data_IF_824485737470
#
_entry.id   IF_824485737470
#
_cell.length_a   1.000
_cell.length_b   1.000
_cell.length_c   1.000
_cell.angle_alpha   90.00
_cell.angle_beta   90.00
_cell.angle_gamma   90.00
#
_symmetry.space_group_name_H-M   'P 1'
#
loop_
_entity.id
_entity.type
_entity.pdbx_description
1 polymer ?
#
# COMPACT_ATOMS: atom_id res chain seq x y z
N UNK A 1 -9.75 -42.12 -5.42
CA UNK A 1 -8.72 -41.58 -5.81
C UNK A 1 -9.61 -40.89 -7.30
N UNK A 2 -10.02 -40.04 -7.66
CA UNK A 2 -10.29 -39.36 -9.15
C UNK A 2 -10.18 -38.25 -8.98
N UNK A 3 -9.12 -37.38 -10.30
CA UNK A 3 -8.95 -36.30 -10.27
C UNK A 3 -9.71 -35.44 -11.22
N UNK A 4 -10.20 -34.75 -10.97
CA UNK A 4 -11.06 -33.60 -11.09
C UNK A 4 -9.95 -32.70 -11.74
N UNK A 5 -9.84 -32.44 -13.55
CA UNK A 5 -8.92 -31.49 -14.33
C UNK A 5 -9.54 -30.13 -14.11
N UNK A 6 -8.77 -28.92 -13.13
CA UNK A 6 -9.19 -27.94 -13.76
C UNK A 6 -9.02 -27.35 -14.82
N UNK A 7 -9.66 -26.02 -15.20
CA UNK A 7 -9.72 -25.52 -16.42
C UNK A 7 -8.51 -24.82 -17.08
N UNK A 8 -8.02 -25.72 -18.35
CA UNK A 8 -7.33 -25.42 -19.04
C UNK A 8 -7.65 -23.39 -19.40
N UNK A 9 -5.94 -22.77 -18.77
CA UNK A 9 -6.16 -21.60 -18.65
C UNK A 9 -5.10 -21.01 -20.76
N UNK A 10 -5.90 -21.01 -21.89
CA UNK A 10 -5.93 -20.63 -22.61
C UNK A 10 -6.24 -19.53 -23.13
N UNK A 11 -5.94 -18.50 -22.50
CA UNK A 11 -6.13 -16.96 -23.00
C UNK A 11 -5.19 -16.09 -22.61
N UNK A 12 -4.86 -15.29 -23.96
CA UNK A 12 -4.11 -14.24 -24.15
C UNK A 12 -3.61 -12.95 -23.46
N UNK A 13 -2.55 -13.07 -22.51
CA UNK A 13 -1.77 -12.13 -21.40
C UNK A 13 -2.16 -10.93 -22.39
N UNK A 14 -3.56 -10.18 -21.44
CA UNK A 14 -3.30 -8.75 -21.99
C UNK A 14 -2.23 -8.43 -20.82
N UNK A 15 -1.56 -7.77 -21.48
CA UNK A 15 -0.14 -7.10 -20.51
C UNK A 15 -0.87 -6.40 -19.20
N UNK A 16 -0.32 -6.97 -17.95
CA UNK A 16 -1.10 -6.54 -16.69
C UNK A 16 -0.24 -5.17 -16.24
N UNK A 17 -0.90 -4.82 -15.73
CA UNK A 17 -0.39 -3.38 -15.38
C UNK A 17 0.79 -3.70 -14.68
N UNK A 18 1.99 -2.99 -15.23
CA UNK A 18 3.18 -2.69 -14.71
C UNK A 18 3.43 -2.78 -13.27
N UNK A 19 3.79 -3.61 -12.52
CA UNK A 19 3.81 -3.57 -11.02
C UNK A 19 5.60 -3.81 -10.20
N UNK A 20 5.68 -2.70 -9.79
CA UNK A 20 7.06 -3.09 -9.00
C UNK A 20 7.02 -2.86 -7.57
N UNK A 21 7.55 -4.15 -6.90
CA UNK A 21 7.59 -4.39 -5.59
C UNK A 21 8.80 -3.80 -4.72
N UNK A 22 8.76 -3.34 -3.82
CA UNK A 22 9.80 -2.53 -2.67
C UNK A 22 9.34 -3.36 -0.99
N UNK A 23 10.06 -4.41 -0.97
CA UNK A 23 9.94 -5.34 0.01
C UNK A 23 11.04 -5.36 0.61
N UNK A 24 11.55 -6.09 1.98
CA UNK A 24 12.96 -6.17 2.44
C UNK A 24 13.80 -7.57 2.28
N UNK A 25 12.64 -8.49 1.84
CA UNK A 25 13.49 -9.74 1.69
C UNK A 25 13.79 -9.83 0.16
N UNK A 26 13.18 -9.39 -0.58
CA UNK A 26 13.57 -9.55 -2.02
C UNK A 26 14.09 -8.17 -3.11
N UNK A 27 13.67 -6.93 -1.93
CA UNK A 27 14.77 -5.68 -2.09
C UNK A 27 13.72 -5.31 -3.41
N UNK A 28 14.32 -4.43 -4.48
CA UNK A 28 12.98 -4.02 -5.74
C UNK A 28 13.03 -5.18 -6.78
N UNK A 29 11.89 -5.51 -6.89
CA UNK A 29 11.57 -6.81 -7.88
C UNK A 29 10.10 -6.36 -9.09
N UNK A 30 10.15 -6.82 -9.65
CA UNK A 30 8.70 -6.42 -10.75
C UNK A 30 8.34 -7.75 -10.81
N UNK A 31 6.22 -7.27 -11.02
CA UNK A 31 5.92 -8.26 -10.71
C UNK A 31 5.33 -9.10 -11.76
N UNK A 32 4.63 -10.35 -12.07
CA UNK A 32 4.29 -11.15 -13.19
C UNK A 32 3.84 -10.67 -14.04
N UNK A 33 4.16 -10.94 -15.07
CA UNK A 33 3.51 -10.25 -16.37
C UNK A 33 4.00 -8.75 -16.89
N UNK A 34 4.93 -8.12 -16.14
CA UNK A 34 5.28 -7.20 -16.32
C UNK A 34 6.27 -7.19 -17.91
N UNK A 35 6.31 -6.09 -18.85
CA UNK A 35 6.88 -6.55 -19.89
C UNK A 35 8.51 -6.43 -19.93
N UNK A 36 9.43 -7.39 -20.57
CA UNK A 36 10.73 -7.16 -20.00
C UNK A 36 11.78 -6.12 -20.30
N UNK A 37 10.80 -5.14 -21.23
CA UNK A 37 11.64 -3.85 -21.59
C UNK A 37 11.77 -2.90 -20.47
N UNK A 38 10.42 -2.92 -19.91
CA UNK A 38 10.32 -2.21 -18.43
C UNK A 38 11.82 -2.56 -17.24
N UNK A 39 11.41 -3.61 -17.67
CA UNK A 39 12.72 -4.45 -16.34
C UNK A 39 14.00 -4.41 -16.42
N UNK A 40 14.48 -4.41 -17.71
CA UNK A 40 16.08 -4.19 -18.28
C UNK A 40 16.04 -2.53 -18.18
N UNK A 41 15.00 -1.27 -18.02
CA UNK A 41 15.51 0.07 -18.08
C UNK A 41 15.95 0.30 -16.72
N UNK A 42 16.93 1.02 -16.34
CA UNK A 42 17.60 1.65 -15.25
C UNK A 42 16.55 2.82 -14.77
N UNK A 43 16.33 3.32 -15.27
CA UNK A 43 15.40 4.04 -15.34
C UNK A 43 13.69 4.31 -15.88
N UNK A 44 12.32 4.72 -15.05
CA UNK A 44 11.82 4.61 -15.76
C UNK A 44 11.06 5.78 -16.69
N UNK A 45 11.85 6.93 -16.24
CA UNK A 45 12.11 8.45 -16.87
C UNK A 45 11.50 8.67 -18.04
N UNK A 46 12.15 7.41 -19.49
CA UNK A 46 12.37 7.94 -20.32
C UNK A 46 11.23 6.58 -20.67
N UNK A 47 10.06 5.58 -19.97
CA UNK A 47 10.00 4.74 -20.85
C UNK A 47 8.71 5.29 -21.72
N UNK A 48 8.72 4.17 -22.54
CA UNK A 48 7.89 5.00 -23.23
C UNK A 48 5.93 5.04 -22.84
N UNK A 49 5.21 5.85 -23.26
CA UNK A 49 4.04 5.62 -22.34
C UNK A 49 3.17 4.67 -22.95
N UNK A 50 3.05 4.35 -24.07
CA UNK A 50 2.48 2.63 -24.15
C UNK A 50 2.69 1.68 -23.66
N UNK A 51 4.44 1.74 -22.98
CA UNK A 51 4.62 0.34 -22.12
C UNK A 51 4.52 0.73 -20.63
N UNK A 52 4.09 1.93 -19.95
CA UNK A 52 4.23 2.58 -18.53
C UNK A 52 3.12 3.73 -18.63
N UNK A 53 1.64 2.86 -19.38
CA UNK A 53 0.30 4.20 -19.06
C UNK A 53 -0.01 4.04 -17.83
N UNK A 54 0.15 3.09 -16.87
CA UNK A 54 -0.29 3.15 -15.58
C UNK A 54 0.91 2.44 -14.80
N UNK A 55 1.77 2.94 -13.45
CA UNK A 55 2.46 2.27 -12.46
C UNK A 55 2.08 1.79 -11.06
N UNK A 56 2.46 0.78 -10.95
CA UNK A 56 1.48 0.13 -10.02
C UNK A 56 3.12 0.25 -8.80
N UNK A 57 2.81 0.40 -7.54
CA UNK A 57 3.95 0.70 -6.93
C UNK A 57 3.24 0.38 -5.49
N UNK A 58 3.97 -1.36 -5.28
CA UNK A 58 3.67 -1.99 -4.08
C UNK A 58 4.80 -1.57 -3.01
N UNK A 59 4.89 -1.05 -1.78
CA UNK A 59 5.71 -1.06 -0.56
C UNK A 59 5.51 -1.53 0.42
N UNK A 60 5.74 -2.47 1.23
CA UNK A 60 6.09 -2.71 2.44
C UNK A 60 7.23 -2.55 3.27
N UNK A 61 8.59 -1.74 2.63
CA UNK A 61 9.64 -1.12 3.36
C UNK A 61 9.99 0.00 2.32
N UNK A 62 9.67 1.29 3.47
CA UNK A 62 9.45 2.82 2.79
C UNK A 62 11.24 3.13 2.07
N UNK A 63 11.99 2.85 3.03
CA UNK A 63 13.72 3.51 2.13
C UNK A 63 13.99 2.88 0.96
N UNK A 64 13.85 1.79 0.43
CA UNK A 64 13.70 1.08 -0.97
C UNK A 64 12.92 2.16 -2.04
N UNK A 65 11.79 2.26 -1.66
CA UNK A 65 11.03 3.09 -2.49
C UNK A 65 11.39 4.51 -2.70
N UNK A 66 11.75 4.87 -1.34
CA UNK A 66 12.90 6.29 -1.05
C UNK A 66 13.87 6.60 -1.79
N UNK A 67 14.85 5.41 -2.19
CA UNK A 67 16.12 5.53 -2.98
C UNK A 67 15.72 5.35 -4.03
N UNK A 68 14.17 4.96 -4.69
CA UNK A 68 14.34 4.60 -6.17
C UNK A 68 14.00 5.97 -6.50
N UNK A 69 12.70 6.71 -6.04
CA UNK A 69 11.97 7.78 -6.18
C UNK A 69 13.03 8.73 -6.19
N UNK A 70 14.82 8.98 -5.55
CA UNK A 70 15.73 9.67 -6.07
C UNK A 70 15.99 9.46 -7.78
N UNK A 71 16.07 8.63 -8.02
CA UNK A 71 16.57 8.71 -9.69
C UNK A 71 15.50 8.42 -10.49
N UNK A 72 14.20 8.38 -9.90
CA UNK A 72 12.84 7.83 -11.10
C UNK A 72 12.04 9.12 -10.50
N UNK A 73 11.16 9.57 -11.48
CA UNK A 73 10.50 10.29 -11.61
C UNK A 73 9.27 9.94 -10.53
N UNK A 74 8.75 10.39 -9.17
CA UNK A 74 7.46 9.73 -8.91
C UNK A 74 6.24 10.51 -9.31
N UNK A 75 6.37 11.26 -10.63
CA UNK A 75 4.67 11.32 -10.62
C UNK A 75 4.83 10.04 -11.46
N UNK A 76 5.06 9.15 -12.22
CA UNK A 76 4.80 8.19 -12.82
C UNK A 76 3.84 7.37 -11.84
N UNK A 77 4.15 7.40 -10.46
CA UNK A 77 3.22 6.11 -10.31
C UNK A 77 1.88 6.51 -10.20
N UNK A 78 1.08 5.91 -10.42
CA UNK A 78 -0.53 5.95 -10.74
C UNK A 78 -1.17 5.67 -9.83
N UNK A 79 -0.78 4.38 -8.98
CA UNK A 79 -1.73 2.93 -7.97
C UNK A 79 -0.51 2.95 -6.87
N UNK A 80 -0.63 3.63 -5.57
CA UNK A 80 0.35 2.75 -4.62
C UNK A 80 -0.20 2.12 -3.50
N UNK A 81 0.27 0.76 -3.31
CA UNK A 81 -0.35 0.39 -2.14
C UNK A 81 0.45 -0.21 -1.27
N UNK A 82 0.21 0.49 0.04
CA UNK A 82 1.28 0.60 1.52
C UNK A 82 0.63 -0.75 2.13
N UNK A 83 1.73 -1.56 2.38
CA UNK A 83 1.13 -2.76 3.14
C UNK A 83 2.60 -2.32 4.51
N UNK A 84 1.80 -2.17 5.84
CA UNK A 84 2.48 -2.02 7.33
C UNK A 84 2.68 -3.16 7.95
N UNK A 85 3.47 -3.81 8.12
CA UNK A 85 3.60 -5.15 8.74
C UNK A 85 3.90 -4.97 10.09
N UNK A 86 3.16 -5.70 10.94
CA UNK A 86 3.16 -5.74 12.24
C UNK A 86 4.39 -6.71 13.08
N UNK A 87 5.68 -6.87 12.01
CA UNK A 87 6.99 -7.69 12.44
C UNK A 87 7.89 -7.25 13.54
N UNK A 88 8.94 -7.53 14.14
CA UNK A 88 10.25 -6.96 14.62
C UNK A 88 10.78 -6.29 13.83
N UNK A 89 11.03 -6.74 12.68
CA UNK A 89 12.23 -5.83 11.34
C UNK A 89 11.20 -4.85 10.68
N UNK A 90 9.31 -4.40 11.71
CA UNK A 90 8.82 -3.87 10.36
C UNK A 90 9.49 -2.05 10.12
N UNK A 91 9.12 -1.44 9.17
CA UNK A 91 9.86 -0.38 8.92
C UNK A 91 8.99 0.99 10.45
N UNK A 92 10.14 1.91 11.13
CA UNK A 92 9.46 2.86 11.80
C UNK A 92 8.44 3.87 11.19
N UNK A 93 8.23 4.11 12.19
CA UNK A 93 6.70 5.61 11.49
C UNK A 93 7.76 6.22 10.92
N UNK A 94 9.10 7.08 11.64
CA UNK A 94 10.02 7.97 11.03
C UNK A 94 10.21 7.32 9.60
N UNK A 95 10.39 6.39 9.31
CA UNK A 95 10.90 5.99 7.70
C UNK A 95 10.02 6.11 6.49
N UNK A 96 8.67 6.25 7.02
CA UNK A 96 6.99 5.91 6.60
C UNK A 96 7.04 7.84 6.38
N UNK A 97 7.10 8.58 7.39
CA UNK A 97 7.12 9.73 7.18
C UNK A 97 7.99 10.18 6.31
N UNK A 98 9.04 9.81 6.25
CA UNK A 98 10.53 10.87 5.65
C UNK A 98 9.69 9.96 4.01
N UNK A 99 8.98 9.14 3.42
CA UNK A 99 8.80 8.44 1.93
C UNK A 99 7.34 9.37 1.83
N UNK A 100 6.27 9.52 2.75
CA UNK A 100 5.36 10.67 2.23
C UNK A 100 5.77 11.63 2.42
N UNK A 101 6.22 12.71 2.98
CA UNK A 101 6.85 13.81 2.75
C UNK A 101 7.13 14.16 1.34
N UNK A 102 8.26 13.36 0.53
CA UNK A 102 8.59 12.92 -0.67
C UNK A 102 7.47 13.01 -1.66
N UNK A 103 6.76 11.86 -1.19
CA UNK A 103 5.69 11.28 -2.44
C UNK A 103 4.87 12.74 -2.57
N UNK A 104 4.28 13.10 -0.84
CA UNK A 104 3.49 14.21 -0.95
C UNK A 104 3.75 15.53 -1.85
N UNK A 105 5.27 15.67 -2.61
CA UNK A 105 5.89 16.83 -3.11
C UNK A 105 6.11 16.61 -4.49
N UNK A 106 6.19 15.25 -4.80
CA UNK A 106 6.29 14.53 -6.38
C UNK A 106 5.53 13.83 -6.93
N UNK A 107 4.93 12.66 -6.17
CA UNK A 107 4.00 12.12 -6.53
C UNK A 107 2.67 12.73 -6.64
N UNK A 108 2.53 13.47 -8.11
CA UNK A 108 1.88 13.61 -8.46
C UNK A 108 0.33 13.53 -9.53
N UNK A 109 -0.07 12.16 -9.41
CA UNK A 109 -0.49 11.48 -10.12
C UNK A 109 -0.99 10.20 -10.00
N UNK A 110 -0.78 10.10 -8.75
CA UNK A 110 -1.77 8.93 -7.51
C UNK A 110 -3.00 8.94 -7.89
N UNK A 111 -3.64 8.22 -8.75
CA UNK A 111 -5.40 7.81 -8.54
C UNK A 111 -5.70 6.89 -7.95
N UNK A 112 -5.30 6.06 -7.31
CA UNK A 112 -5.37 5.00 -6.42
C UNK A 112 -4.24 4.23 -5.33
N UNK A 113 -4.54 4.87 -3.77
CA UNK A 113 -3.99 4.87 -2.74
C UNK A 113 -4.95 3.99 -2.20
N UNK A 114 -4.30 3.02 -1.50
CA UNK A 114 -4.07 1.75 -1.20
C UNK A 114 -3.25 1.10 0.37
N UNK A 115 -4.32 1.40 1.76
CA UNK A 115 -3.52 0.73 2.67
C UNK A 115 -3.89 -0.18 3.67
N UNK A 116 -2.69 -1.20 3.75
CA UNK A 116 -3.05 -2.23 4.89
C UNK A 116 -2.40 -2.17 6.11
N UNK A 117 -2.95 -2.36 7.24
CA UNK A 117 -2.26 -2.15 8.42
C UNK A 117 -2.52 -3.30 9.29
N UNK A 118 -1.09 -4.20 8.84
CA UNK A 118 -1.31 -5.67 9.96
C UNK A 118 -1.56 -5.76 11.11
N UNK A 119 -1.50 -6.21 11.88
CA UNK A 119 -1.73 -6.92 12.86
C UNK A 119 -1.45 -8.42 13.75
N UNK A 120 -0.39 -8.65 14.29
CA UNK A 120 -0.46 -9.85 14.54
C UNK A 120 -1.35 -10.40 15.54
N UNK A 121 -2.43 -11.02 15.44
CA UNK A 121 -3.39 -11.43 16.57
C UNK A 121 -2.90 -12.70 16.83
N UNK A 122 -1.85 -13.76 15.94
CA UNK A 122 -1.63 -15.19 16.66
C UNK A 122 -0.33 -15.36 16.80
N UNK A 123 0.89 -14.70 17.11
CA UNK A 123 2.07 -14.96 17.87
C UNK A 123 1.66 -14.83 19.34
N UNK A 124 2.41 -16.31 19.39
CA UNK A 124 3.12 -16.02 20.82
C UNK A 124 4.17 -15.53 21.47
N UNK A 125 4.39 -14.30 20.57
CA UNK A 125 5.75 -13.44 20.95
C UNK A 125 5.00 -12.07 21.09
N UNK A 126 5.96 -11.22 22.20
CA UNK A 126 5.32 -9.96 22.42
C UNK A 126 4.54 -9.19 20.97
N UNK A 127 3.34 -8.99 20.94
CA UNK A 127 2.51 -8.56 20.20
C UNK A 127 3.31 -7.31 20.09
N UNK A 128 3.48 -6.97 18.77
CA UNK A 128 4.32 -5.71 18.23
C UNK A 128 3.10 -4.52 18.24
N UNK A 129 3.27 -3.41 18.48
CA UNK A 129 1.91 -2.57 18.07
C UNK A 129 2.46 -2.43 16.58
N UNK A 130 1.74 -2.53 15.54
CA UNK A 130 1.44 -2.31 14.29
C UNK A 130 0.95 -0.56 14.01
N UNK A 131 1.22 -0.38 12.85
CA UNK A 131 1.34 1.08 12.87
C UNK A 131 -0.07 1.77 13.06
N UNK A 132 -1.57 1.48 12.96
CA UNK A 132 -2.41 1.59 12.87
C UNK A 132 -3.23 2.21 13.91
N UNK A 133 -2.37 1.97 15.14
CA UNK A 133 -2.60 3.68 16.53
C UNK A 133 -1.35 4.61 15.87
N UNK A 134 -0.45 5.15 15.22
CA UNK A 134 0.61 5.68 15.15
C UNK A 134 0.00 7.24 14.66
N UNK A 135 -0.79 8.38 15.22
CA UNK A 135 -0.79 9.76 14.98
C UNK A 135 0.49 10.28 13.83
N UNK A 136 1.42 10.10 14.09
CA UNK A 136 2.26 10.77 13.18
C UNK A 136 2.48 9.90 11.72
N UNK A 137 2.48 9.19 11.44
CA UNK A 137 1.87 7.97 10.55
C UNK A 137 1.10 8.50 9.88
N UNK A 138 -0.56 8.09 10.58
CA UNK A 138 -1.90 9.08 9.59
C UNK A 138 -1.36 10.15 9.29
N UNK A 139 -0.88 11.22 10.14
CA UNK A 139 -0.86 12.43 9.61
C UNK A 139 -0.26 12.78 8.20
N UNK A 140 1.10 11.70 8.45
CA UNK A 140 1.88 12.37 7.16
C UNK A 140 1.21 11.36 5.53
N UNK A 141 0.50 10.41 6.14
CA UNK A 141 -0.34 9.35 4.99
C UNK A 141 -1.46 10.89 4.77
N UNK A 142 -2.27 11.36 5.39
CA UNK A 142 -3.14 12.31 4.81
C UNK A 142 -2.57 13.78 4.34
N UNK A 143 -1.42 13.55 4.19
CA UNK A 143 -0.64 14.84 3.76
C UNK A 143 -0.71 14.03 1.99
N UNK A 144 -0.68 12.99 1.49
CA UNK A 144 -0.36 12.45 0.01
C UNK A 144 -1.54 13.06 -1.10
N UNK A 145 -1.17 13.42 -1.91
CA UNK A 145 -2.24 13.86 -2.73
C UNK A 145 -2.54 12.71 -3.60
N UNK A 146 -3.98 11.99 -3.71
CA UNK A 146 -4.70 11.30 -4.76
C UNK A 146 -6.02 11.86 -5.11
N UNK A 147 -5.93 12.02 -6.38
CA UNK A 147 -6.91 12.18 -7.23
C UNK A 147 -8.08 11.15 -7.34
N UNK A 148 -8.20 9.45 -7.05
CA UNK A 148 -9.48 9.04 -6.76
C UNK A 148 -9.57 8.26 -6.05
N UNK A 149 -9.62 7.13 -5.88
CA UNK A 149 -10.06 6.21 -4.53
C UNK A 149 -8.74 5.74 -3.59
N UNK A 150 -9.11 6.14 -2.37
CA UNK A 150 -8.93 5.60 -1.31
C UNK A 150 -9.49 4.14 -0.99
N UNK A 151 -8.77 3.31 -0.36
CA UNK A 151 -8.48 2.17 0.19
C UNK A 151 -7.88 2.11 1.73
N UNK A 152 -8.37 1.55 2.70
CA UNK A 152 -7.88 1.08 3.52
C UNK A 152 -8.38 0.21 4.47
N UNK A 153 -7.50 -0.92 4.45
CA UNK A 153 -7.75 -2.11 5.12
C UNK A 153 -7.09 -2.40 6.61
N UNK A 154 -7.43 -3.58 7.38
CA UNK A 154 -6.40 -4.07 8.03
C UNK A 154 -6.84 -3.48 9.72
N UNK A 155 -6.22 -3.55 10.22
CA UNK A 155 -6.03 -3.09 11.94
C UNK A 155 -5.74 -1.13 11.76
N UNK A 156 -6.48 -0.18 11.97
CA UNK A 156 -6.43 1.17 12.02
C UNK A 156 -7.58 1.36 12.95
N UNK A 157 -7.34 2.77 14.07
CA UNK A 157 -7.81 3.01 15.05
C UNK A 157 -9.28 3.71 14.21
N UNK A 158 -10.08 4.20 14.91
CA UNK A 158 -11.30 4.73 15.00
C UNK A 158 -11.87 5.46 13.64
N UNK A 159 -10.83 6.72 14.42
CA UNK A 159 -11.01 7.93 13.46
C UNK A 159 -10.03 8.44 12.52
N UNK A 160 -9.37 7.12 12.15
CA UNK A 160 -8.51 7.35 10.72
C UNK A 160 -9.37 7.40 9.73
N UNK A 161 -10.43 6.93 9.27
CA UNK A 161 -11.09 6.92 8.45
C UNK A 161 -11.86 8.47 8.04
N UNK A 162 -12.31 9.05 8.66
CA UNK A 162 -13.04 10.26 8.72
C UNK A 162 -12.16 11.22 8.73
N UNK A 163 -11.05 11.33 9.41
CA UNK A 163 -9.71 12.22 9.44
C UNK A 163 -8.75 11.96 7.72
N UNK A 164 -8.70 10.63 7.34
CA UNK A 164 -7.99 10.69 5.97
C UNK A 164 -9.10 11.35 4.91
N UNK A 165 -10.11 10.60 5.06
CA UNK A 165 -11.65 11.53 4.55
C UNK A 165 -11.66 13.28 4.63
N UNK A 166 -10.98 13.72 5.53
CA UNK A 166 -11.10 15.41 5.49
C UNK A 166 -10.19 15.93 4.80
N UNK A 167 -8.90 14.93 4.52
CA UNK A 167 -7.44 15.47 4.43
C UNK A 167 -7.23 14.95 2.84
N UNK A 168 -7.85 13.75 2.45
CA UNK A 168 -7.37 13.60 1.25
C UNK A 168 -8.72 14.36 -0.10
N UNK A 169 -9.98 14.20 0.57
CA UNK A 169 -11.04 14.69 -0.28
C UNK A 169 -11.95 13.37 -1.07
N UNK A 170 -11.50 12.25 -0.22
CA UNK A 170 -12.03 10.72 -0.88
C UNK A 170 -12.67 10.14 0.21
N UNK A 171 -13.80 9.66 0.72
CA UNK A 171 -14.07 8.66 1.25
C UNK A 171 -13.05 7.38 1.48
N UNK A 172 -12.51 6.95 2.41
CA UNK A 172 -12.47 5.49 2.32
C UNK A 172 -12.95 4.40 2.58
N UNK A 173 -13.28 3.58 1.27
CA UNK A 173 -13.70 2.05 0.87
C UNK A 173 -12.84 0.96 1.85
N UNK A 174 -13.46 0.41 2.37
CA UNK A 174 -12.59 -1.13 3.45
C UNK A 174 -13.60 -2.43 2.48
N UNK A 175 -12.74 -2.57 1.41
CA UNK A 175 -13.82 -4.13 1.04
C UNK A 175 -13.39 -5.24 2.36
N UNK A 176 -12.57 -5.42 3.32
CA UNK A 176 -13.31 -6.80 4.27
C UNK A 176 -14.23 -6.10 5.36
N UNK A 177 -15.07 -4.87 5.47
CA UNK A 177 -16.10 -4.91 6.28
C UNK A 177 -17.24 -4.92 5.29
N UNK A 178 -18.15 -6.01 5.74
CA UNK A 178 -19.61 -6.36 5.14
C UNK A 178 -20.19 -6.95 5.75
N UNK A 179 -21.73 -6.39 6.01
CA UNK A 179 -22.67 -6.88 7.41
C UNK A 179 -22.50 -8.50 8.07
N UNK A 180 -21.38 -8.08 8.74
CA UNK A 180 -21.55 -8.94 9.88
C UNK A 180 -20.40 -10.23 9.85
N UNK A 181 -19.39 -9.51 8.85
CA UNK A 181 -18.06 -10.10 8.62
C UNK A 181 -17.18 -10.41 9.95
N UNK A 182 -16.27 -11.56 10.19
CA UNK A 182 -15.21 -11.90 11.17
C UNK A 182 -14.68 -10.61 10.86
N UNK A 183 -14.24 -10.24 9.88
CA UNK A 183 -13.32 -9.03 10.47
C UNK A 183 -13.57 -7.44 10.67
N UNK A 184 -15.19 -7.64 10.51
CA UNK A 184 -15.40 -5.69 10.86
C UNK A 184 -15.53 -6.09 12.60
N UNK A 185 -16.43 -7.15 13.12
CA UNK A 185 -15.58 -8.07 14.47
C UNK A 185 -14.30 -7.67 15.41
N UNK A 186 -13.29 -7.94 14.45
CA UNK A 186 -12.31 -8.13 14.63
C UNK A 186 -11.49 -6.96 14.49
N UNK A 187 -11.58 -6.04 13.81
CA UNK A 187 -11.30 -4.80 13.48
C UNK A 187 -12.09 -3.64 14.84
N UNK A 188 -13.40 -3.99 14.81
CA UNK A 188 -13.87 -3.53 16.02
C UNK A 188 -13.16 -3.63 17.20
N UNK A 189 -13.19 -4.60 17.90
CA UNK A 189 -12.25 -4.81 19.28
C UNK A 189 -10.66 -4.18 18.89
N UNK A 190 -9.90 -4.11 17.82
CA UNK A 190 -9.13 -3.38 17.82
C UNK A 190 -9.13 -2.21 18.01
N UNK A 191 -10.26 -1.69 17.53
CA UNK A 191 -10.49 -0.04 17.66
C UNK A 191 -10.65 0.62 19.43
N UNK A 192 -10.99 -0.73 20.26
CA UNK A 192 -11.25 -0.41 21.63
C UNK A 192 -10.01 0.39 21.98
N UNK A 193 -10.36 1.42 23.00
CA UNK A 193 -9.02 2.34 23.51
C UNK A 193 -8.67 3.25 22.43
N UNK A 194 -8.92 3.38 21.15
CA UNK A 194 -8.56 4.07 20.36
C UNK A 194 -9.34 5.39 19.86
N UNK A 195 -10.23 5.83 20.74
CA UNK A 195 -11.19 6.90 20.73
C UNK A 195 -10.52 8.01 21.40
N UNK A 196 -9.94 8.22 21.89
CA UNK A 196 -8.58 9.14 22.03
C UNK A 196 -7.74 9.64 20.70
N UNK A 197 -7.36 8.90 19.64
CA UNK A 197 -6.54 8.65 18.91
C UNK A 197 -7.28 9.71 17.74
N UNK A 198 -7.43 10.92 18.12
CA UNK A 198 -7.74 11.96 16.90
C UNK A 198 -6.53 12.88 16.30
N UNK A 199 -6.52 12.50 14.93
CA UNK A 199 -5.42 13.36 14.12
C UNK A 199 -5.53 14.63 13.95
#
# INVERSE_FOLDING_TARGET
MNAVPGPSQSGTSLHSKPCVFFDASQGVHWGEGTDPLLQAMTTLNDAPKWLLPSLTVNVSHPDALLTWINTNNAALITELFIYCPATDDAPTTHAWCQLFDKLSREATNIQDLQVYWDWDHESTAPTMPGLGKSLTFVRALGALRVKGNLTICGFYAKHWPMYLSSRIGTPPYNPQIGNGSEWEMTLERYQVGTEGLIP
#
